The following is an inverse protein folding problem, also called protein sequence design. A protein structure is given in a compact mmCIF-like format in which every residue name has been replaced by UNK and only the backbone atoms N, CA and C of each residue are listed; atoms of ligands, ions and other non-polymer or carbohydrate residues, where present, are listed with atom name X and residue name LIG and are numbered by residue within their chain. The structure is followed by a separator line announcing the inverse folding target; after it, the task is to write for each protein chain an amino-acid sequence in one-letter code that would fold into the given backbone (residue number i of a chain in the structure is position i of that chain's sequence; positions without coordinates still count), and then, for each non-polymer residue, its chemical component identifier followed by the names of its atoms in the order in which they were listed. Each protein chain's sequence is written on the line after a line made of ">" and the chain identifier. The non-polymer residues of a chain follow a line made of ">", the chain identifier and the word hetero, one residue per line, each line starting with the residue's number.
data_IF_459048167730
#
_entry.id   IF_459048167730
#
_cell.length_a   1.000
_cell.length_b   1.000
_cell.length_c   1.000
_cell.angle_alpha   90.00
_cell.angle_beta   90.00
_cell.angle_gamma   90.00
#
_symmetry.space_group_name_H-M   'P 1'
#
loop_
_entity.id
_entity.type
_entity.pdbx_description
1 polymer ?
#
# COMPACT_ATOMS: atom_id res chain seq x y z
N UNK A 1 -6.74 11.01 26.59
CA UNK A 1 -7.58 10.33 25.45
C UNK A 1 -7.44 11.24 24.36
N UNK A 2 -7.87 10.63 23.15
CA UNK A 2 -7.75 12.33 22.29
C UNK A 2 -6.47 12.99 22.67
N UNK A 3 -6.07 13.39 23.45
CA UNK A 3 -4.68 14.18 23.38
C UNK A 3 -3.56 13.69 22.22
N UNK A 4 -2.68 14.92 21.40
CA UNK A 4 -1.41 14.51 20.37
C UNK A 4 -0.49 14.58 21.05
N UNK A 5 0.02 13.00 20.53
CA UNK A 5 1.45 13.05 20.31
C UNK A 5 2.12 13.11 18.86
N UNK A 6 3.40 14.38 19.33
CA UNK A 6 4.31 14.76 18.37
C UNK A 6 5.26 13.98 18.18
N UNK A 7 5.77 13.52 17.05
CA UNK A 7 7.18 13.48 17.22
C UNK A 7 7.93 14.43 15.79
N UNK A 8 9.01 14.71 16.75
CA UNK A 8 9.76 16.13 16.09
C UNK A 8 11.05 15.92 15.42
N UNK A 9 11.71 15.98 14.96
CA UNK A 9 13.07 16.28 14.44
C UNK A 9 14.01 17.24 15.52
N UNK A 10 15.11 17.53 15.98
CA UNK A 10 16.08 18.40 16.46
C UNK A 10 15.45 19.89 15.67
N UNK A 11 15.64 19.58 14.33
CA UNK A 11 15.24 21.09 14.21
C UNK A 11 13.90 21.45 13.85
N UNK A 12 12.85 20.64 14.56
CA UNK A 12 11.29 21.14 15.24
C UNK A 12 10.69 20.74 13.83
N UNK A 13 11.07 19.82 12.71
CA UNK A 13 10.27 19.55 11.66
C UNK A 13 9.36 17.49 11.95
N UNK A 14 8.32 17.75 11.92
CA UNK A 14 6.93 16.67 12.44
C UNK A 14 7.18 15.93 11.48
N UNK A 15 7.30 14.80 12.10
CA UNK A 15 7.57 13.59 11.28
C UNK A 15 6.23 12.93 11.63
N UNK A 16 5.52 12.60 13.12
CA UNK A 16 4.18 12.04 13.27
C UNK A 16 3.40 12.97 14.34
N UNK A 17 2.27 13.40 14.04
CA UNK A 17 1.45 14.20 14.87
C UNK A 17 0.13 13.19 14.61
N UNK A 18 0.03 12.35 16.06
CA UNK A 18 -0.66 11.40 15.96
C UNK A 18 -1.64 11.47 17.59
N UNK A 19 -3.24 10.95 17.54
CA UNK A 19 -4.01 11.15 18.27
C UNK A 19 -4.00 10.16 18.84
N UNK A 20 -3.94 9.97 20.78
CA UNK A 20 -3.58 9.14 21.46
C UNK A 20 -5.34 8.04 21.37
N UNK A 21 -5.05 7.09 20.80
CA UNK A 21 -6.54 6.11 21.00
C UNK A 21 -5.98 4.95 21.88
N UNK A 22 -5.30 5.12 22.61
CA UNK A 22 -5.03 3.73 23.79
C UNK A 22 -3.69 4.09 24.51
N UNK A 23 -3.87 4.01 25.97
CA UNK A 23 -3.09 4.00 27.13
C UNK A 23 -3.07 2.57 27.95
N UNK A 24 -2.00 2.29 27.60
CA UNK A 24 -1.52 0.80 28.73
C UNK A 24 -1.05 1.26 29.92
N UNK A 25 -1.30 0.69 30.95
CA UNK A 25 -0.77 0.81 32.34
C UNK A 25 -0.46 -0.56 32.78
N UNK A 26 0.96 -0.87 32.78
CA UNK A 26 1.54 -2.40 33.41
C UNK A 26 1.95 -2.41 34.71
N UNK A 27 1.75 -2.91 35.47
CA UNK A 27 2.35 -3.50 37.00
C UNK A 27 4.30 -3.63 37.02
N UNK A 28 4.14 -4.49 35.99
CA UNK A 28 5.47 -4.77 35.78
C UNK A 28 6.76 -3.44 35.22
N UNK A 29 7.11 -2.68 36.51
CA UNK A 29 8.05 -1.40 36.07
C UNK A 29 7.27 -0.33 35.98
N UNK A 30 5.97 -0.02 36.02
CA UNK A 30 5.11 1.33 35.86
C UNK A 30 5.30 1.54 34.69
N UNK A 31 5.31 1.06 33.39
CA UNK A 31 5.38 1.43 31.90
C UNK A 31 4.05 1.93 31.54
N UNK A 32 4.25 2.79 30.88
CA UNK A 32 2.96 3.47 30.21
C UNK A 32 3.27 3.56 28.47
N UNK A 33 2.38 2.84 28.02
CA UNK A 33 2.62 2.74 26.67
C UNK A 33 1.31 3.47 26.03
N UNK A 34 1.15 4.26 24.78
CA UNK A 34 0.30 5.30 24.67
C UNK A 34 0.68 4.63 22.69
N UNK A 35 -0.86 4.27 22.29
CA UNK A 35 -1.64 3.76 20.83
C UNK A 35 -1.66 4.98 20.69
N UNK A 36 -1.26 5.54 19.06
CA UNK A 36 -1.83 6.82 18.64
C UNK A 36 -1.72 6.37 16.93
N UNK A 37 -2.91 7.10 16.21
CA UNK A 37 -2.86 7.35 14.72
C UNK A 37 -3.18 9.03 14.22
N UNK A 38 -2.74 9.34 13.22
CA UNK A 38 -2.76 10.34 12.28
C UNK A 38 -4.29 10.26 11.97
N UNK A 39 -4.56 12.02 11.73
CA UNK A 39 -6.32 11.88 11.32
C UNK A 39 -6.38 10.79 10.06
N UNK A 40 -5.33 10.07 9.69
CA UNK A 40 -5.81 9.56 8.51
C UNK A 40 -7.06 8.28 8.39
N UNK A 41 -6.55 8.09 10.35
CA UNK A 41 -7.88 6.91 10.52
C UNK A 41 -8.79 7.52 10.76
N UNK A 42 -9.58 8.95 10.88
CA UNK A 42 -10.75 9.10 10.52
C UNK A 42 -11.46 9.22 9.74
N UNK A 43 -10.23 9.26 8.11
CA UNK A 43 -11.05 8.97 6.79
C UNK A 43 -11.64 7.82 7.03
N UNK A 44 -10.36 6.75 7.38
CA UNK A 44 -10.29 5.01 6.93
C UNK A 44 -12.19 4.82 8.02
N UNK A 45 -12.23 5.33 9.04
CA UNK A 45 -12.86 5.25 9.62
C UNK A 45 -14.00 5.65 9.34
N UNK A 46 -14.94 6.28 8.72
CA UNK A 46 -15.68 7.40 8.38
C UNK A 46 -16.25 6.99 7.30
N UNK A 47 -17.61 6.47 6.95
CA UNK A 47 -18.40 5.99 6.28
C UNK A 47 -19.15 7.21 5.60
N UNK A 48 -19.51 7.51 4.05
CA UNK A 48 -20.37 8.02 3.12
C UNK A 48 -21.00 8.13 2.01
N UNK A 49 -21.80 8.73 2.09
CA UNK A 49 -22.70 8.48 0.76
C UNK A 49 -23.06 9.68 -0.18
N UNK A 50 -22.45 9.33 -1.29
CA UNK A 50 -22.51 10.41 -2.54
C UNK A 50 -22.36 10.45 -3.87
N UNK A 51 -22.56 11.14 -4.42
CA UNK A 51 -23.20 10.37 -6.08
C UNK A 51 -22.81 11.95 -6.68
N UNK A 52 -20.91 11.60 -6.86
CA UNK A 52 -20.64 12.85 -7.85
C UNK A 52 -20.54 12.51 -9.26
N UNK A 53 -20.65 14.16 -10.21
CA UNK A 53 -20.73 14.08 -11.38
C UNK A 53 -19.83 15.00 -11.91
N UNK A 54 -19.64 15.02 -13.04
CA UNK A 54 -18.88 15.91 -13.88
C UNK A 54 -17.45 16.22 -12.78
N UNK A 55 -16.54 15.31 -12.06
CA UNK A 55 -16.04 15.67 -11.05
C UNK A 55 -14.55 15.55 -11.74
N UNK A 56 -12.95 15.08 -10.32
CA UNK A 56 -11.91 14.53 -10.54
C UNK A 56 -11.33 14.08 -9.58
N UNK A 57 -10.66 13.13 -9.41
CA UNK A 57 -9.88 12.35 -8.16
C UNK A 57 -9.72 13.69 -7.08
N UNK A 58 -9.30 14.84 -7.35
CA UNK A 58 -8.97 15.56 -6.58
C UNK A 58 -9.83 16.64 -5.99
N UNK A 59 -11.07 16.85 -6.59
CA UNK A 59 -11.89 17.31 -6.51
C UNK A 59 -12.96 16.82 -5.08
N UNK A 60 -12.90 15.20 -5.46
CA UNK A 60 -13.37 14.19 -4.41
C UNK A 60 -12.76 14.00 -3.14
N UNK A 61 -11.37 13.74 -3.57
CA UNK A 61 -10.65 13.78 -1.90
C UNK A 61 -11.05 15.35 -0.86
N UNK A 62 -10.84 16.68 -1.95
CA UNK A 62 -11.18 17.78 -1.24
C UNK A 62 -12.90 17.84 -0.36
N UNK A 63 -13.39 17.48 -1.49
CA UNK A 63 -14.66 17.34 -0.70
C UNK A 63 -14.86 15.81 0.76
N UNK A 64 -14.69 14.97 0.54
CA UNK A 64 -14.48 14.01 1.70
C UNK A 64 -13.57 14.70 2.88
N UNK A 65 -12.38 15.20 2.37
CA UNK A 65 -11.92 16.17 3.48
C UNK A 65 -12.78 16.99 4.65
N UNK A 66 -13.88 18.11 3.59
CA UNK A 66 -13.90 19.09 4.25
C UNK A 66 -15.29 18.41 4.67
N UNK A 67 -16.16 17.18 4.59
CA UNK A 67 -17.08 16.85 5.30
C UNK A 67 -16.40 16.23 6.77
N UNK A 68 -15.05 15.38 6.32
CA UNK A 68 -14.59 14.77 7.59
C UNK A 68 -13.80 15.80 8.46
N UNK A 69 -13.67 16.90 8.08
CA UNK A 69 -12.92 18.19 8.94
C UNK A 69 -11.39 17.78 8.72
N UNK A 70 -10.68 17.64 7.96
CA UNK A 70 -9.57 17.05 7.66
C UNK A 70 -9.08 18.05 6.67
N UNK A 71 -7.70 18.36 7.18
CA UNK A 71 -6.95 19.84 6.53
C UNK A 71 -6.39 18.70 5.28
N UNK A 72 -6.41 19.85 3.97
CA UNK A 72 -5.81 19.14 3.01
C UNK A 72 -4.36 19.79 2.93
N UNK A 73 -3.20 19.16 2.27
CA UNK A 73 -2.19 19.39 1.78
C UNK A 73 -1.64 19.51 0.14
N UNK A 74 -0.78 18.94 -0.14
CA UNK A 74 -0.47 18.66 -1.63
C UNK A 74 -1.45 17.34 -1.95
N UNK A 75 -2.05 17.72 -3.14
CA UNK A 75 -3.02 16.66 -3.62
C UNK A 75 -2.91 16.58 -5.05
N UNK A 76 -2.25 15.40 -5.62
CA UNK A 76 -1.36 14.77 -6.85
C UNK A 76 -3.29 15.48 -7.86
N UNK A 77 -2.71 16.11 -8.64
CA UNK A 77 -3.46 16.60 -10.24
C UNK A 77 -3.43 15.47 -11.13
N UNK A 78 -4.24 14.61 -11.16
CA UNK A 78 -4.49 13.69 -12.48
C UNK A 78 -5.13 13.88 -13.83
N UNK A 79 -5.75 15.21 -13.72
CA UNK A 79 -6.33 15.89 -14.63
C UNK A 79 -7.16 14.62 -15.27
N UNK A 80 -7.74 13.61 -14.60
CA UNK A 80 -8.95 12.50 -15.41
C UNK A 80 -10.09 13.00 -15.10
N UNK A 81 -10.84 13.01 -15.80
CA UNK A 81 -12.67 13.69 -15.61
C UNK A 81 -13.01 12.51 -15.53
N UNK A 82 -14.45 12.32 -14.03
CA UNK A 82 -14.52 11.63 -13.79
C UNK A 82 -15.99 11.99 -14.11
N UNK A 83 -16.94 11.16 -15.04
CA UNK A 83 -18.13 11.58 -15.50
C UNK A 83 -19.37 11.55 -14.27
N UNK A 84 -19.06 10.34 -13.63
CA UNK A 84 -20.41 10.00 -12.77
C UNK A 84 -19.35 8.87 -11.81
N UNK A 85 -19.29 9.01 -10.36
CA UNK A 85 -18.69 8.48 -9.20
C UNK A 85 -20.24 8.18 -8.30
N UNK A 86 -20.65 6.96 -7.54
CA UNK A 86 -21.05 6.69 -6.59
C UNK A 86 -20.23 6.27 -5.51
N UNK A 87 -20.52 7.09 -4.43
CA UNK A 87 -19.52 6.08 -3.35
C UNK A 87 -20.68 5.78 -2.21
N UNK A 88 -20.71 5.04 -1.50
CA UNK A 88 -21.25 3.77 -0.64
C UNK A 88 -19.86 3.08 0.16
N UNK A 89 -19.63 3.86 0.99
CA UNK A 89 -18.30 2.81 1.89
C UNK A 89 -17.24 4.52 2.60
N UNK A 90 -16.04 3.69 2.86
CA UNK A 90 -15.54 4.58 3.61
C UNK A 90 -14.74 5.52 2.78
N UNK A 91 -14.66 6.75 4.17
CA UNK A 91 -13.77 8.32 3.34
C UNK A 91 -12.37 7.99 2.32
N UNK A 92 -12.01 6.85 2.81
CA UNK A 92 -10.38 6.45 2.54
C UNK A 92 -10.54 5.98 1.45
N UNK A 93 -12.13 4.65 0.94
CA UNK A 93 -12.01 3.88 -0.23
C UNK A 93 -12.84 4.99 -1.17
N UNK A 94 -13.70 5.83 -1.14
CA UNK A 94 -13.97 7.15 -1.53
C UNK A 94 -13.18 7.57 -2.45
N UNK A 95 -11.45 7.89 -1.87
CA UNK A 95 -10.93 8.46 -2.20
C UNK A 95 -9.74 7.68 -3.03
N UNK A 96 -9.70 6.13 -2.88
CA UNK A 96 -9.01 5.47 -3.83
C UNK A 96 -9.54 5.02 -5.03
N UNK A 97 -11.06 4.30 -4.77
CA UNK A 97 -12.03 4.70 -6.13
C UNK A 97 -11.68 5.75 -7.29
N UNK A 98 -11.78 6.79 -6.49
CA UNK A 98 -11.18 7.93 -7.78
C UNK A 98 -10.45 7.97 -8.09
N UNK A 99 -8.87 7.60 -7.39
CA UNK A 99 -7.63 7.71 -7.46
C UNK A 99 -7.46 6.00 -8.75
N UNK A 100 -8.08 4.88 -8.55
CA UNK A 100 -8.31 3.50 -9.16
C UNK A 100 -8.69 3.97 -10.48
N UNK A 101 -9.66 5.04 -11.12
CA UNK A 101 -10.53 5.44 -12.00
C UNK A 101 -9.10 6.45 -12.80
N UNK A 102 -8.64 7.22 -12.46
CA UNK A 102 -7.63 7.70 -13.04
C UNK A 102 -6.36 6.80 -13.22
N UNK A 103 -5.83 6.09 -12.43
CA UNK A 103 -4.29 4.66 -12.55
C UNK A 103 -5.11 4.05 -13.65
N UNK A 104 -6.37 3.73 -14.07
CA UNK A 104 -6.84 3.05 -15.42
C UNK A 104 -6.65 3.99 -16.61
N UNK A 105 -6.46 5.03 -16.55
CA UNK A 105 -6.63 5.93 -17.65
C UNK A 105 -5.12 6.43 -17.73
N UNK A 106 -4.35 6.74 -17.04
CA UNK A 106 -2.81 7.25 -17.00
C UNK A 106 -1.96 6.15 -16.49
N UNK A 107 -1.97 5.04 -15.89
CA UNK A 107 -1.11 4.55 -15.60
C UNK A 107 -0.38 5.01 -14.34
N UNK A 108 -0.53 6.05 -14.09
CA UNK A 108 -0.32 6.36 -12.30
C UNK A 108 -0.39 5.77 -11.26
N UNK A 109 0.43 5.72 -10.12
CA UNK A 109 0.01 5.00 -8.86
C UNK A 109 -0.48 5.95 -7.66
N UNK A 110 -0.90 5.84 -7.01
CA UNK A 110 -1.36 6.82 -5.97
C UNK A 110 -1.73 6.43 -4.67
N UNK A 111 -1.63 7.08 -3.59
CA UNK A 111 -1.67 6.87 -2.07
C UNK A 111 -1.47 8.63 -1.29
N UNK A 112 -2.92 7.88 -0.39
CA UNK A 112 -3.14 9.40 0.52
C UNK A 112 -2.08 9.09 1.54
N UNK A 113 -1.82 10.15 1.93
CA UNK A 113 -0.94 10.08 3.36
C UNK A 113 -1.28 11.22 4.12
N UNK A 114 -0.43 11.72 5.45
CA UNK A 114 -0.76 12.73 6.05
C UNK A 114 0.75 13.33 6.76
N UNK A 115 0.68 14.50 5.92
CA UNK A 115 1.80 15.40 6.51
C UNK A 115 1.53 16.16 7.31
N UNK A 116 1.99 15.70 8.88
CA UNK A 116 1.41 16.58 9.85
C UNK A 116 -0.09 16.36 10.11
N UNK A 117 -0.97 17.75 10.29
CA UNK A 117 -2.17 17.01 10.49
C UNK A 117 -3.27 17.97 8.65
N UNK A 118 -2.56 17.26 7.72
CA UNK A 118 -2.90 17.74 6.41
C UNK A 118 -2.62 16.39 5.65
N UNK A 119 -3.93 15.89 5.17
CA UNK A 119 -3.72 15.05 3.94
C UNK A 119 -3.48 15.38 2.50
N UNK A 120 -2.21 14.55 2.08
CA UNK A 120 -1.53 14.56 1.03
C UNK A 120 -1.95 13.53 0.09
N UNK A 121 -2.27 13.66 -1.36
CA UNK A 121 -1.91 12.87 -2.16
C UNK A 121 -0.61 12.33 -2.82
N UNK A 122 0.14 11.38 -3.11
CA UNK A 122 1.33 11.82 -3.69
C UNK A 122 1.35 10.72 -4.78
N UNK A 123 2.24 10.48 -5.80
CA UNK A 123 2.27 9.58 -6.54
C UNK A 123 3.06 8.70 -6.46
N UNK A 124 2.85 7.15 -6.03
CA UNK A 124 3.80 6.46 -5.16
C UNK A 124 4.92 5.82 -6.23
N UNK A 125 5.73 5.62 -5.69
CA UNK A 125 7.40 4.91 -6.11
C UNK A 125 8.17 6.34 -6.21
N UNK A 126 8.49 7.69 -6.15
CA UNK A 126 9.23 8.43 -5.88
C UNK A 126 10.71 8.11 -5.30
N UNK A 127 11.60 8.45 -5.75
CA UNK A 127 12.89 7.91 -4.74
C UNK A 127 13.40 8.66 -3.81
N UNK A 128 13.70 8.23 -2.76
CA UNK A 128 14.50 8.52 -1.69
C UNK A 128 15.32 9.36 -2.02
N UNK A 129 15.62 11.05 -1.86
CA UNK A 129 16.74 11.49 -2.19
C UNK A 129 17.87 11.10 -1.47
N UNK A 130 19.42 11.60 -2.44
CA UNK A 130 20.25 11.57 -1.36
C UNK A 130 20.50 10.64 -0.43
N UNK A 131 20.06 8.62 -0.44
CA UNK A 131 19.88 7.86 0.22
C UNK A 131 19.68 6.68 -0.57
N UNK A 132 20.60 5.57 -0.05
CA UNK A 132 20.70 4.18 -0.69
C UNK A 132 21.06 3.08 0.44
N UNK A 133 19.92 2.11 0.31
CA UNK A 133 20.38 0.40 1.29
C UNK A 133 21.70 0.19 1.08
N UNK A 134 22.86 -0.05 1.72
CA UNK A 134 23.99 -0.37 1.36
C UNK A 134 24.39 -1.32 2.41
N UNK A 135 24.74 -3.27 2.01
CA UNK A 135 25.24 -3.82 2.87
C UNK A 135 26.69 -3.30 3.85
N UNK A 136 27.59 -2.69 3.29
CA UNK A 136 28.72 -2.01 4.12
C UNK A 136 28.37 -1.35 4.94
N UNK A 137 27.63 -0.23 4.74
CA UNK A 137 27.33 0.76 4.88
C UNK A 137 26.18 0.97 5.96
N UNK A 138 24.74 0.27 6.06
CA UNK A 138 23.63 0.88 6.52
C UNK A 138 22.80 -0.07 6.88
N UNK A 139 23.02 -1.44 6.36
CA UNK A 139 22.25 -2.78 6.48
C UNK A 139 22.99 -3.15 7.51
N UNK A 140 21.69 -3.52 8.54
CA UNK A 140 22.11 -4.65 10.15
C UNK A 140 21.75 -5.64 9.44
N UNK A 141 20.12 -5.82 8.91
CA UNK A 141 20.37 -7.33 8.74
C UNK A 141 19.02 -7.34 7.72
N UNK A 142 19.10 -8.07 6.56
CA UNK A 142 18.46 -8.12 5.38
C UNK A 142 17.48 -10.01 5.51
N UNK A 143 16.61 -10.07 4.68
CA UNK A 143 15.68 -11.16 4.43
C UNK A 143 15.53 -11.13 3.33
N UNK A 144 15.46 -12.18 2.13
CA UNK A 144 14.71 -12.76 1.12
C UNK A 144 14.42 -13.70 0.84
N UNK A 145 12.93 -14.26 0.80
CA UNK A 145 12.12 -15.27 0.98
C UNK A 145 11.60 -15.24 -0.92
N UNK A 146 11.39 -16.80 -0.99
CA UNK A 146 10.79 -17.25 -2.48
C UNK A 146 9.55 -17.97 -2.27
N UNK A 147 8.35 -17.95 -2.27
CA UNK A 147 7.62 -19.08 -2.39
C UNK A 147 7.05 -19.56 -3.05
N UNK A 148 6.42 -20.80 -3.22
CA UNK A 148 5.48 -21.74 -4.76
C UNK A 148 4.50 -21.98 -3.84
N UNK A 149 4.47 -21.91 -2.76
CA UNK A 149 3.35 -22.51 -1.94
C UNK A 149 1.75 -22.21 -2.24
N UNK A 150 1.66 -21.25 -2.80
CA UNK A 150 0.58 -20.55 -3.07
C UNK A 150 0.07 -20.80 -4.85
N UNK A 151 0.96 -21.25 -5.60
CA UNK A 151 1.28 -20.94 -6.73
C UNK A 151 0.24 -21.63 -7.69
N UNK A 152 -0.37 -20.88 -8.33
CA UNK A 152 -1.77 -21.47 -9.57
C UNK A 152 -1.02 -20.94 -10.98
N UNK A 153 -0.19 -21.82 -11.78
CA UNK A 153 0.18 -21.43 -13.07
C UNK A 153 -0.49 -22.41 -14.31
N UNK A 154 -2.09 -22.44 -14.06
CA UNK A 154 -3.24 -23.43 -14.58
C UNK A 154 -4.32 -23.17 -14.35
N UNK A 155 -4.84 -22.49 -14.76
CA UNK A 155 -6.28 -22.73 -14.18
C UNK A 155 -7.40 -23.09 -15.16
N UNK A 156 -8.07 -24.74 -15.03
CA UNK A 156 -9.06 -25.18 -15.89
C UNK A 156 -10.49 -24.25 -15.65
N UNK A 157 -11.41 -23.85 -16.90
CA UNK A 157 -12.14 -23.19 -16.65
C UNK A 157 -13.60 -24.08 -16.93
N UNK A 158 -14.99 -24.59 -15.81
CA UNK A 158 -15.74 -25.37 -16.05
C UNK A 158 -17.11 -24.81 -15.78
N UNK A 159 -18.24 -25.33 -16.59
CA UNK A 159 -19.10 -24.82 -16.44
C UNK A 159 -20.23 -25.63 -15.59
N UNK A 160 -21.20 -25.27 -15.61
CA UNK A 160 -22.48 -25.69 -14.13
C UNK A 160 -22.53 -27.30 -14.89
N UNK A 161 -22.74 -27.73 -15.68
CA UNK A 161 -22.42 -28.89 -15.87
C UNK A 161 -21.25 -29.68 -15.63
N UNK A 162 -20.18 -29.38 -15.40
CA UNK A 162 -19.12 -29.93 -14.74
C UNK A 162 -18.14 -30.33 -16.08
N UNK A 163 -18.36 -29.62 -17.20
CA UNK A 163 -17.59 -29.60 -18.50
C UNK A 163 -16.22 -28.53 -18.71
N UNK A 164 -15.45 -29.24 -18.72
CA UNK A 164 -14.20 -28.05 -18.96
C UNK A 164 -14.64 -27.23 -20.37
N UNK A 165 -14.61 -26.01 -20.23
CA UNK A 165 -14.97 -25.14 -21.61
C UNK A 165 -13.83 -24.09 -21.70
N UNK A 166 -12.49 -24.75 -20.90
CA UNK A 166 -11.39 -23.82 -21.54
C UNK A 166 -10.37 -23.87 -20.31
N UNK A 167 -9.16 -22.87 -20.60
CA UNK A 167 -8.00 -23.16 -19.49
C UNK A 167 -7.08 -21.60 -19.55
N UNK A 168 -6.63 -21.48 -18.74
CA UNK A 168 -5.33 -20.02 -18.76
C UNK A 168 -4.08 -20.87 -17.88
N UNK A 169 -2.99 -20.48 -18.71
CA UNK A 169 -1.75 -21.15 -18.11
C UNK A 169 -0.55 -20.09 -18.86
N UNK A 170 0.18 -20.02 -17.64
CA UNK A 170 1.42 -19.36 -17.46
C UNK A 170 2.34 -20.78 -18.44
N UNK A 171 2.44 -20.16 -19.21
CA UNK A 171 3.66 -21.52 -20.06
C UNK A 171 5.06 -21.45 -19.33
N UNK A 172 5.56 -20.27 -18.95
CA UNK A 172 7.07 -19.71 -18.62
C UNK A 172 7.21 -21.07 -17.15
N UNK A 173 6.15 -20.66 -16.32
CA UNK A 173 6.14 -20.92 -14.99
C UNK A 173 5.94 -22.55 -14.94
N UNK A 174 5.27 -23.21 -16.26
CA UNK A 174 4.79 -24.75 -15.96
C UNK A 174 5.92 -25.14 -16.58
N UNK A 175 6.79 -24.66 -17.50
CA UNK A 175 8.44 -25.14 -17.92
C UNK A 175 9.29 -25.32 -16.50
N UNK A 176 9.34 -24.35 -15.81
CA UNK A 176 10.32 -23.94 -14.68
C UNK A 176 9.88 -24.89 -13.48
N UNK A 177 8.72 -24.68 -12.99
CA UNK A 177 8.34 -25.30 -11.82
C UNK A 177 7.18 -26.66 -11.79
N UNK A 178 6.57 -27.05 -12.79
CA UNK A 178 6.00 -27.49 -13.13
C UNK A 178 4.61 -27.19 -13.01
N UNK A 179 3.43 -28.17 -12.87
CA UNK A 179 1.94 -28.01 -13.30
C UNK A 179 1.43 -27.76 -11.89
N UNK A 180 0.94 -26.40 -11.59
CA UNK A 180 0.42 -26.20 -10.54
C UNK A 180 -1.39 -25.61 -10.83
N UNK A 181 -2.25 -26.33 -10.56
CA UNK A 181 -3.64 -26.40 -11.07
C UNK A 181 -4.74 -25.94 -10.05
N UNK A 182 -5.56 -24.95 -10.28
CA UNK A 182 -6.72 -24.56 -9.72
C UNK A 182 -7.86 -24.96 -11.13
N UNK A 183 -8.76 -24.96 -10.35
CA UNK A 183 -10.06 -24.92 -10.84
C UNK A 183 -11.14 -23.93 -10.90
N UNK A 184 -11.36 -23.09 -12.23
CA UNK A 184 -12.53 -21.79 -12.03
C UNK A 184 -13.71 -22.45 -12.79
N UNK A 185 -15.10 -22.52 -11.41
CA UNK A 185 -16.45 -22.73 -11.82
C UNK A 185 -16.87 -21.59 -12.37
N UNK A 186 -17.09 -21.53 -13.95
CA UNK A 186 -17.83 -20.03 -14.29
C UNK A 186 -19.16 -19.76 -13.57
N UNK A 187 -19.05 -18.34 -13.26
CA UNK A 187 -19.89 -17.41 -12.43
C UNK A 187 -21.15 -17.06 -13.33
N UNK A 188 -22.38 -16.95 -13.22
CA UNK A 188 -23.18 -15.90 -14.03
C UNK A 188 -22.55 -14.62 -14.16
N UNK A 189 -22.75 -13.81 -15.23
CA UNK A 189 -22.28 -12.48 -15.67
C UNK A 189 -21.35 -11.85 -15.24
N UNK A 190 -19.92 -13.27 -14.72
CA UNK A 190 -18.97 -12.51 -14.92
C UNK A 190 -17.86 -13.72 -16.16
N UNK A 191 -17.20 -12.35 -16.94
CA UNK A 191 -16.48 -13.22 -18.26
C UNK A 191 -15.42 -14.34 -17.86
N UNK A 192 -15.63 -15.25 -18.25
CA UNK A 192 -14.88 -16.96 -17.73
C UNK A 192 -13.54 -16.50 -17.79
N UNK A 193 -12.73 -16.06 -18.24
CA UNK A 193 -11.69 -15.87 -18.47
C UNK A 193 -11.02 -14.77 -17.79
N UNK A 194 -11.25 -13.52 -17.35
CA UNK A 194 -11.18 -12.56 -16.32
C UNK A 194 -11.23 -12.89 -15.28
N UNK A 195 -12.74 -14.21 -14.79
CA UNK A 195 -12.26 -14.86 -13.45
C UNK A 195 -11.20 -15.54 -13.32
N UNK A 196 -10.69 -16.98 -14.24
CA UNK A 196 -9.91 -17.84 -14.26
C UNK A 196 -8.46 -17.52 -14.19
N UNK A 197 -8.40 -15.97 -14.67
CA UNK A 197 -7.39 -15.07 -14.63
C UNK A 197 -6.99 -14.24 -13.61
N UNK A 198 -7.78 -14.16 -12.54
CA UNK A 198 -7.46 -13.72 -11.27
C UNK A 198 -6.87 -14.76 -10.12
N UNK A 199 -8.07 -15.94 -10.46
CA UNK A 199 -6.80 -17.24 -9.41
C UNK A 199 -5.21 -17.55 -9.85
N UNK A 200 -4.45 -16.81 -10.93
CA UNK A 200 -3.42 -17.31 -11.59
C UNK A 200 -2.75 -16.62 -10.42
N UNK A 201 -1.71 -17.49 -9.87
CA UNK A 201 -0.66 -16.97 -8.99
C UNK A 201 0.96 -17.35 -9.16
N UNK A 202 1.83 -16.25 -8.86
CA UNK A 202 2.99 -16.88 -9.34
C UNK A 202 3.87 -17.03 -8.18
N UNK A 203 4.80 -17.14 -8.44
CA UNK A 203 5.80 -17.47 -7.43
C UNK A 203 5.54 -15.99 -6.10
N UNK A 204 5.72 -16.11 -4.89
CA UNK A 204 5.05 -14.82 -4.23
C UNK A 204 7.08 -14.63 -3.66
N UNK A 205 7.14 -13.08 -3.41
CA UNK A 205 8.26 -13.02 -3.32
C UNK A 205 8.67 -12.07 -1.78
N UNK A 206 9.19 -11.85 -0.65
CA UNK A 206 8.97 -10.93 0.32
C UNK A 206 10.42 -10.60 0.66
N UNK A 207 10.62 -9.20 0.81
CA UNK A 207 11.97 -8.97 1.16
C UNK A 207 11.83 -8.02 2.72
N UNK A 208 12.99 -7.76 3.40
CA UNK A 208 12.79 -6.79 4.76
C UNK A 208 13.98 -6.46 5.09
N UNK A 209 14.61 -5.55 5.19
CA UNK A 209 15.52 -4.78 5.33
C UNK A 209 15.91 -4.19 6.61
N UNK A 210 16.13 -4.35 7.66
CA UNK A 210 16.52 -3.44 8.90
C UNK A 210 17.66 -2.54 8.84
N UNK A 211 18.22 -1.56 9.01
CA UNK A 211 18.85 -0.53 8.69
C UNK A 211 18.91 0.46 9.78
N UNK A 212 20.29 1.19 9.71
CA UNK A 212 20.13 2.68 10.44
C UNK A 212 19.33 3.89 9.65
N UNK A 213 18.72 4.21 10.62
CA UNK A 213 16.75 5.07 10.09
C UNK A 213 17.10 6.04 9.23
N UNK A 214 16.59 6.52 8.05
CA UNK A 214 16.47 7.76 7.90
C UNK A 214 15.02 8.19 7.37
N UNK A 215 14.35 9.30 7.64
CA UNK A 215 13.15 9.53 7.84
C UNK A 215 12.10 9.67 6.34
N UNK A 216 13.17 10.18 5.36
CA UNK A 216 12.83 9.80 4.39
C UNK A 216 11.95 8.22 3.65
N UNK A 217 12.77 7.19 3.89
CA UNK A 217 12.18 5.89 3.84
C UNK A 217 10.89 5.17 4.48
N UNK A 218 9.57 6.22 3.75
CA UNK A 218 8.71 5.75 4.30
C UNK A 218 7.96 4.83 3.15
N UNK A 219 6.48 4.38 3.41
CA UNK A 219 5.58 3.46 2.95
C UNK A 219 5.67 4.68 1.64
N UNK A 220 5.33 4.29 -0.07
CA UNK A 220 4.65 4.74 -1.26
C UNK A 220 6.56 4.89 -1.75
N UNK A 221 7.02 5.08 -0.75
CA UNK A 221 8.54 5.49 -2.06
C UNK A 221 9.43 4.30 -2.42
N UNK A 222 10.25 4.26 -3.12
CA UNK A 222 11.21 3.75 -3.60
C UNK A 222 12.63 3.82 -2.93
N UNK A 223 13.31 2.94 -3.24
CA UNK A 223 14.61 2.91 -2.67
C UNK A 223 15.88 1.86 -4.02
N UNK A 224 16.78 2.58 -3.82
CA UNK A 224 17.86 2.17 -4.25
C UNK A 224 19.17 1.59 -3.00
N UNK A 225 19.11 0.01 -3.67
CA UNK A 225 19.44 -1.14 -2.23
C UNK A 225 20.46 -2.48 -3.15
N UNK A 226 21.84 -1.83 -2.58
CA UNK A 226 22.72 -2.95 -2.53
C UNK A 226 22.94 -3.72 -2.44
N UNK A 227 22.47 -4.98 -1.55
CA UNK A 227 22.93 -5.94 -0.50
C UNK A 227 22.89 -7.78 -1.66
N UNK A 228 24.31 -7.29 -0.94
CA UNK A 228 24.96 -8.49 -2.24
C UNK A 228 24.75 -9.74 -1.20
N UNK A 229 24.37 -9.91 -0.28
CA UNK A 229 24.51 -10.78 0.73
C UNK A 229 23.43 -11.58 0.69
N UNK A 230 22.27 -10.98 0.40
CA UNK A 230 20.66 -11.80 -0.18
C UNK A 230 20.52 -11.67 -2.06
N UNK A 231 21.39 -10.57 -2.36
CA UNK A 231 21.57 -10.31 -3.99
C UNK A 231 19.94 -9.37 -4.01
N UNK A 232 19.89 -8.84 -3.55
CA UNK A 232 18.36 -7.60 -3.79
C UNK A 232 19.71 -6.46 -4.05
N UNK A 233 19.57 -5.98 -5.57
CA UNK A 233 20.50 -5.09 -6.37
C UNK A 233 20.17 -4.72 -7.07
N UNK A 234 19.52 -2.72 -7.14
CA UNK A 234 18.22 -1.98 -7.73
C UNK A 234 17.38 -1.49 -6.65
N UNK A 235 16.56 -1.19 -7.96
CA UNK A 235 14.81 -0.09 -7.04
C UNK A 235 14.01 -1.20 -6.56
N UNK A 236 13.49 -0.42 -5.23
CA UNK A 236 12.39 -1.46 -4.75
C UNK A 236 11.33 -0.53 -4.28
N UNK A 237 10.39 -0.63 -3.68
CA UNK A 237 9.26 0.12 -3.65
C UNK A 237 8.95 -0.50 -1.62
N UNK A 238 8.73 0.65 -1.26
CA UNK A 238 9.16 0.71 0.55
C UNK A 238 7.36 0.09 0.03
N UNK A 239 6.97 -1.05 1.06
CA UNK A 239 5.47 -1.58 1.08
C UNK A 239 4.86 -0.80 2.43
N UNK A 240 5.90 -1.14 3.54
CA UNK A 240 5.88 -0.86 4.67
C UNK A 240 7.41 -0.57 5.33
N UNK A 241 6.94 0.68 6.56
CA UNK A 241 8.22 1.12 7.35
C UNK A 241 7.58 1.03 8.78
N UNK A 242 8.80 0.68 9.44
CA UNK A 242 8.94 0.89 11.00
C UNK A 242 9.75 1.88 11.57
N UNK A 243 9.86 2.72 12.29
CA UNK A 243 10.89 3.53 12.36
C UNK A 243 10.93 3.33 14.33
N UNK A 244 12.39 2.72 14.90
CA UNK A 244 12.21 2.79 16.09
C UNK A 244 13.54 4.09 16.64
N UNK A 245 13.40 4.55 18.04
CA UNK A 245 14.09 5.18 18.30
C UNK A 245 14.15 4.99 19.89
N UNK A 246 15.52 4.07 20.11
CA UNK A 246 15.57 3.76 21.58
C UNK A 246 16.98 3.79 21.84
N UNK A 247 17.25 4.05 23.25
CA UNK A 247 18.21 4.16 23.64
C UNK A 247 19.34 5.13 22.86
N UNK A 248 18.85 6.25 22.23
CA UNK A 248 19.97 7.00 21.78
C UNK A 248 20.03 6.75 20.29
N UNK A 249 19.56 5.51 19.57
CA UNK A 249 20.08 5.06 18.50
C UNK A 249 18.73 5.18 17.26
N UNK A 250 18.57 5.37 15.78
CA UNK A 250 17.59 5.27 15.60
C UNK A 250 18.13 4.14 14.20
N UNK A 251 16.47 3.45 14.11
CA UNK A 251 17.01 2.15 13.07
C UNK A 251 15.26 2.60 12.98
N UNK A 252 15.43 1.30 11.46
CA UNK A 252 13.86 1.21 10.51
C UNK A 252 14.16 0.01 9.67
N UNK A 253 13.22 -0.48 10.33
CA UNK A 253 12.68 -1.70 9.16
C UNK A 253 11.71 -1.39 7.74
N UNK A 254 12.27 -2.07 6.74
CA UNK A 254 11.56 -1.43 5.81
C UNK A 254 10.80 -3.19 5.05
N UNK A 255 9.59 -3.09 4.52
CA UNK A 255 9.04 -4.26 3.31
C UNK A 255 9.27 -3.68 2.65
N UNK A 256 9.62 -5.00 1.36
CA UNK A 256 9.73 -4.18 0.07
C UNK A 256 8.91 -5.21 -1.01
N UNK A 257 8.10 -4.21 -1.71
CA UNK A 257 7.72 -4.89 -3.31
C UNK A 257 8.71 -4.26 -4.24
N UNK A 258 8.16 -5.80 -5.19
CA UNK A 258 9.36 -5.83 -6.81
C UNK A 258 8.60 -5.41 -7.37
N UNK A 259 7.83 -4.52 -7.29
CA UNK A 259 6.52 -3.95 -8.25
C UNK A 259 6.32 -2.93 -7.34
N UNK A 260 5.93 -1.29 -8.23
CA UNK A 260 4.98 -0.57 -8.12
C UNK A 260 3.84 -1.14 -8.17
N UNK A 261 3.45 -1.06 -6.33
CA UNK A 261 1.73 -1.38 -6.51
C UNK A 261 0.61 -0.39 -5.77
N UNK A 262 -0.42 -0.45 -6.41
CA UNK A 262 -1.83 0.67 -5.45
C UNK A 262 -2.64 -0.01 -4.59
N UNK A 263 -3.13 0.50 -3.93
CA UNK A 263 -4.58 0.07 -3.31
C UNK A 263 -5.86 0.07 -4.18
N UNK A 264 -5.75 -0.58 -5.44
CA UNK A 264 -7.26 -0.42 -6.18
C UNK A 264 -8.54 -0.90 -5.64
N UNK A 265 -9.37 -0.04 -5.27
CA UNK A 265 -10.49 -0.07 -5.37
C UNK A 265 -11.07 -0.34 -6.52
N UNK A 266 -12.70 -1.48 -6.28
CA UNK A 266 -13.29 -1.67 -7.27
C UNK A 266 -14.35 -1.09 -7.68
N UNK A 267 -14.57 -0.59 -8.99
CA UNK A 267 -15.89 0.02 -9.46
C UNK A 267 -16.73 -0.22 -10.06
N UNK A 268 -18.03 0.31 -9.53
CA UNK A 268 -19.34 0.40 -9.83
C UNK A 268 -19.53 1.36 -10.66
#
# INVERSE_FOLDING_TARGET
>A
MGDRLKLLTDEGIVLIDSMVYEKEVTDEQGTITYTGYDDLKHIVKSNLMHNYKKTTPERITKSVCKELGVSIGNIAKTNVPIKKLIIDGGGYEAIMKAYTKAHHENNKKYMPLMVGRKLNVIEKGSLVRNFHLDDSENITNSSYTQRLEDMVNVVKIYNDKGKCIGEIKNKNNIAKYGKFQEVYQKEEGVNPKKGAKSLLQGMTKEASINAIGNVQCISGFAINICDSATGLIGKYWIESDSHTWQSGNYTMQLNLEFKNLMDVQEEE
#
